data_IF_314768898240
#
_entry.id   IF_314768898240
#
_cell.length_a   1.000
_cell.length_b   1.000
_cell.length_c   1.000
_cell.angle_alpha   90.00
_cell.angle_beta   90.00
_cell.angle_gamma   90.00
#
_symmetry.space_group_name_H-M   'P 1'
#
loop_
_entity.id
_entity.type
_entity.pdbx_description
1 polymer ?
#
# COMPACT_ATOMS: atom_id res chain seq x y z
N UNK A 1 9.55 5.84 18.96
CA UNK A 1 9.94 5.12 18.08
C UNK A 1 10.16 3.80 17.50
N UNK A 2 10.06 3.06 18.46
CA UNK A 2 10.01 1.08 18.99
C UNK A 2 8.68 1.01 18.63
N UNK A 3 7.66 1.75 18.95
CA UNK A 3 5.88 1.38 18.88
C UNK A 3 5.50 1.59 17.42
N UNK A 4 6.21 2.59 16.76
CA UNK A 4 5.58 2.64 15.25
C UNK A 4 6.16 1.55 14.19
N UNK A 5 7.34 1.81 14.64
CA UNK A 5 8.14 -0.28 13.88
C UNK A 5 7.60 -1.29 13.64
N UNK A 6 6.50 -1.20 14.84
CA UNK A 6 5.89 -2.58 14.77
C UNK A 6 4.90 -2.56 13.66
N UNK A 7 4.20 -1.29 12.91
CA UNK A 7 2.82 -0.85 12.13
C UNK A 7 3.35 -0.41 11.12
N UNK A 8 4.46 0.67 10.71
CA UNK A 8 4.79 1.38 9.76
C UNK A 8 6.07 0.44 9.17
N UNK A 9 6.06 -0.04 8.04
CA UNK A 9 7.02 -0.08 7.14
C UNK A 9 7.80 0.48 6.31
N UNK A 10 7.69 2.00 5.71
CA UNK A 10 8.35 2.78 5.10
C UNK A 10 7.84 3.92 5.46
N UNK A 11 8.39 5.27 5.23
CA UNK A 11 8.01 6.63 5.40
C UNK A 11 8.62 7.17 4.50
N UNK A 12 7.81 7.68 3.33
CA UNK A 12 8.57 8.52 2.50
C UNK A 12 8.27 10.37 2.60
N UNK A 13 8.93 11.24 2.53
CA UNK A 13 9.03 12.86 2.13
C UNK A 13 9.37 13.15 1.11
N UNK A 14 8.62 13.95 0.42
CA UNK A 14 8.85 14.60 -1.29
C UNK A 14 8.54 16.05 -0.62
N UNK A 15 9.75 16.99 -0.82
CA UNK A 15 9.53 18.50 -0.85
C UNK A 15 8.84 18.54 -2.28
N UNK A 16 7.89 19.61 -2.62
CA UNK A 16 7.29 19.93 -4.18
C UNK A 16 7.58 21.00 -4.53
N UNK A 17 8.48 21.17 -5.42
CA UNK A 17 8.91 22.52 -6.32
C UNK A 17 7.52 22.78 -7.35
N UNK A 18 6.18 22.08 -7.62
CA UNK A 18 5.39 22.54 -8.58
C UNK A 18 4.73 20.95 -8.91
N UNK A 19 3.87 21.15 -9.92
CA UNK A 19 3.22 20.01 -10.36
C UNK A 19 3.91 18.49 -10.51
N UNK A 20 3.16 17.84 -10.17
CA UNK A 20 4.16 16.23 -10.08
C UNK A 20 3.03 15.13 -10.71
N UNK A 21 3.63 14.43 -11.38
CA UNK A 21 2.91 13.29 -11.62
C UNK A 21 3.21 11.83 -10.41
N UNK A 22 2.13 10.96 -10.09
CA UNK A 22 2.16 10.23 -9.47
C UNK A 22 1.88 8.91 -9.99
N UNK A 23 2.48 7.67 -9.59
CA UNK A 23 2.20 6.68 -10.05
C UNK A 23 1.61 5.45 -8.96
N UNK A 24 0.52 5.10 -8.62
CA UNK A 24 0.71 4.17 -7.96
C UNK A 24 -0.02 2.77 -8.31
N UNK A 25 1.00 1.20 -8.67
CA UNK A 25 0.49 0.50 -8.93
C UNK A 25 -0.26 -0.53 -7.60
N UNK A 26 -0.88 -1.46 -8.39
CA UNK A 26 -1.32 -2.62 -7.69
C UNK A 26 -0.65 -2.95 -6.38
N UNK A 27 -0.65 -3.30 -5.32
CA UNK A 27 0.31 -3.65 -3.91
C UNK A 27 -0.06 -4.31 -2.92
N UNK A 28 -1.64 -4.16 -2.47
CA UNK A 28 -2.02 -5.12 -1.52
C UNK A 28 -1.55 -3.96 -0.01
N UNK A 29 -1.24 -2.77 -0.25
CA UNK A 29 -0.79 -1.82 0.88
C UNK A 29 -1.54 -1.23 0.85
N UNK A 30 -2.05 -0.59 2.53
CA UNK A 30 -2.89 0.60 2.94
C UNK A 30 -1.66 1.74 3.26
N UNK A 31 -1.84 3.02 2.82
CA UNK A 31 -0.68 4.02 3.86
C UNK A 31 -1.96 4.95 3.73
N UNK A 32 -1.01 5.81 5.01
CA UNK A 32 -1.30 7.19 5.05
C UNK A 32 -0.86 8.23 4.22
N UNK A 33 -1.63 9.22 4.02
CA UNK A 33 -0.58 10.36 2.96
C UNK A 33 -0.89 11.92 4.14
N UNK A 34 -0.43 12.41 4.54
CA UNK A 34 -0.17 13.59 4.86
C UNK A 34 0.18 14.55 3.70
N UNK A 35 -0.25 15.57 3.11
CA UNK A 35 0.34 16.62 2.27
C UNK A 35 -0.44 17.48 3.94
N UNK A 36 1.27 18.81 3.17
CA UNK A 36 1.43 20.01 3.27
C UNK A 36 0.93 21.01 2.28
N UNK A 37 -0.22 21.85 2.34
CA UNK A 37 -0.66 22.57 0.76
C UNK A 37 0.65 23.87 0.36
N UNK A 38 0.68 24.90 -0.08
CA UNK A 38 1.44 26.07 -0.40
C UNK A 38 1.30 26.91 0.59
N UNK A 39 2.14 27.59 1.32
CA UNK A 39 1.61 28.17 2.13
C UNK A 39 2.12 27.59 3.45
N UNK A 40 2.01 26.65 3.80
CA UNK A 40 2.33 25.94 5.14
C UNK A 40 1.67 26.17 6.27
N UNK A 41 0.07 26.54 5.80
CA UNK A 41 -0.98 26.54 6.93
C UNK A 41 -1.93 25.63 6.74
N UNK A 42 -1.96 24.95 5.54
CA UNK A 42 -3.45 23.89 5.43
C UNK A 42 -2.68 22.71 5.43
N UNK A 43 -3.29 21.36 5.64
CA UNK A 43 -2.66 20.11 4.77
C UNK A 43 -4.14 19.60 4.86
N UNK A 44 -3.72 18.41 4.16
CA UNK A 44 -4.83 16.98 4.94
C UNK A 44 -4.17 15.51 4.92
N UNK A 45 -5.11 14.82 5.66
CA UNK A 45 -4.47 13.53 6.11
C UNK A 45 -5.48 12.50 5.75
N UNK A 46 -5.24 11.66 4.69
CA UNK A 46 -6.10 10.51 3.93
C UNK A 46 -5.19 9.61 4.06
N UNK A 47 -6.41 8.25 4.10
CA UNK A 47 -5.65 6.93 3.83
C UNK A 47 -6.21 6.42 2.26
N UNK A 48 -5.38 6.14 1.95
CA UNK A 48 -4.98 5.64 0.37
C UNK A 48 -5.11 3.77 0.31
N UNK A 49 -6.28 3.48 0.43
CA UNK A 49 -6.48 1.65 0.69
C UNK A 49 -5.61 1.29 -0.42
N UNK A 50 -5.56 -0.82 -0.54
CA UNK A 50 -5.23 -0.99 -1.51
C UNK A 50 -5.63 -0.73 -2.53
N UNK A 51 -4.55 -1.03 -3.81
CA UNK A 51 -5.10 -1.06 -5.08
C UNK A 51 -4.57 -2.61 -5.61
N UNK A 52 -6.62 -2.64 -6.70
CA UNK A 52 -6.12 -3.43 -7.80
C UNK A 52 -5.86 -3.34 -8.93
N UNK A 53 -5.73 -1.88 -9.50
CA UNK A 53 -5.14 -1.23 -10.51
C UNK A 53 -4.71 -0.06 -10.46
N UNK A 54 -3.36 -0.39 -11.05
CA UNK A 54 -2.73 1.11 -11.11
C UNK A 54 -3.45 2.22 -11.32
N UNK A 55 -2.99 3.52 -10.57
CA UNK A 55 -3.91 4.83 -10.15
C UNK A 55 -2.87 5.97 -10.69
N UNK A 56 -3.22 6.90 -11.52
CA UNK A 56 -1.82 8.04 -11.96
C UNK A 56 -2.95 9.30 -11.47
N UNK A 57 -2.08 10.36 -10.67
CA UNK A 57 -2.27 11.74 -10.24
C UNK A 57 -1.58 12.47 -10.47
N UNK A 58 -1.95 13.54 -11.32
CA UNK A 58 -1.00 14.94 -10.77
C UNK A 58 -1.59 15.76 -9.64
N UNK A 59 -0.16 15.96 -8.89
CA UNK A 59 -0.80 16.23 -7.30
C UNK A 59 -0.51 17.97 -7.82
N UNK A 60 -0.84 19.10 -7.55
CA UNK A 60 -0.36 20.55 -7.46
C UNK A 60 -0.51 20.97 -6.04
N UNK A 61 -0.48 22.52 -6.33
CA UNK A 61 -0.63 23.12 -4.18
C UNK A 61 -0.08 22.49 -3.72
N UNK A 62 0.98 21.71 -3.23
CA UNK A 62 1.16 21.06 -1.99
C UNK A 62 2.96 21.14 -1.92
N UNK A 63 3.41 21.36 -0.91
CA UNK A 63 4.43 21.63 -0.80
C UNK A 63 5.18 20.55 -0.25
N UNK A 64 4.57 19.87 0.92
CA UNK A 64 5.27 18.25 1.45
C UNK A 64 4.13 17.85 1.09
N UNK A 65 4.71 16.22 0.64
CA UNK A 65 3.99 14.90 0.65
C UNK A 65 4.74 13.62 1.36
N UNK A 66 4.06 13.22 2.41
CA UNK A 66 4.55 12.63 3.17
C UNK A 66 3.51 11.23 3.06
N UNK A 67 4.14 10.46 2.77
CA UNK A 67 3.50 9.00 2.48
C UNK A 67 4.62 7.69 3.91
N UNK A 68 3.34 7.33 4.57
CA UNK A 68 3.15 6.26 5.62
C UNK A 68 2.71 5.18 5.35
N UNK A 69 3.88 4.29 5.05
CA UNK A 69 3.36 3.05 4.27
C UNK A 69 2.85 1.99 5.31
N UNK A 70 1.67 1.29 5.63
CA UNK A 70 1.79 0.40 6.82
C UNK A 70 1.56 -0.92 6.59
N UNK A 71 2.55 -1.62 7.57
CA UNK A 71 2.42 -3.16 7.04
C UNK A 71 1.39 -3.72 6.91
N UNK A 72 1.47 -4.55 5.73
CA UNK A 72 0.22 -5.24 5.50
C UNK A 72 -0.49 -6.08 6.76
N UNK A 73 -1.69 -6.18 6.91
CA UNK A 73 -2.71 -7.06 8.03
C UNK A 73 -2.95 -6.12 8.99
N UNK A 74 -2.14 -5.13 9.32
CA UNK A 74 -2.39 -4.13 10.36
C UNK A 74 -3.18 -2.70 10.17
N UNK A 75 -3.81 -2.34 8.66
CA UNK A 75 -4.61 -1.58 8.63
C UNK A 75 -6.07 -1.86 9.26
N UNK A 76 -6.53 -2.42 9.29
CA UNK A 76 -7.83 -2.94 9.89
C UNK A 76 -7.56 -2.59 11.54
N UNK A 77 -6.81 -3.05 12.06
CA UNK A 77 -6.51 -3.08 13.87
C UNK A 77 -6.19 -1.41 14.45
N UNK A 78 -5.46 -0.87 13.02
CA UNK A 78 -4.96 0.86 13.03
C UNK A 78 -5.80 1.94 12.89
N UNK A 79 -7.00 1.54 11.96
CA UNK A 79 -7.84 2.03 11.52
C UNK A 79 -9.19 2.42 11.75
N UNK A 80 -9.85 1.04 12.37
CA UNK A 80 -10.68 0.36 12.98
C UNK A 80 -12.07 0.09 11.78
N UNK A 81 -11.50 -0.20 10.83
CA UNK A 81 -12.75 -0.01 9.46
C UNK A 81 -11.57 -2.00 9.18
N UNK A 82 -12.26 -2.55 8.37
CA UNK A 82 -12.11 -3.37 7.12
C UNK A 82 -11.30 -3.31 6.32
N UNK A 83 -9.85 -3.22 5.84
CA UNK A 83 -9.58 -3.05 4.43
C UNK A 83 -9.99 -2.95 3.30
N UNK A 84 -11.28 -3.87 3.18
CA UNK A 84 -11.37 -4.17 1.83
C UNK A 84 -12.46 -2.91 2.02
N UNK A 85 -12.69 -2.42 2.84
CA UNK A 85 -13.67 -0.65 2.67
C UNK A 85 -13.35 0.41 2.25
N UNK A 86 -11.63 0.15 1.90
CA UNK A 86 -10.78 1.08 1.55
C UNK A 86 -10.25 0.51 0.27
N UNK A 87 -10.37 -0.39 0.10
CA UNK A 87 -9.89 -0.87 -1.63
C UNK A 87 -10.04 0.31 -2.91
N UNK A 88 -9.49 0.75 -3.36
CA UNK A 88 -9.33 1.65 -4.90
C UNK A 88 -9.95 2.60 -4.21
N UNK A 89 -10.13 3.06 -2.95
CA UNK A 89 -10.80 4.46 -2.15
C UNK A 89 -9.48 4.83 -2.14
N UNK A 90 -9.66 6.45 -1.57
CA UNK A 90 -8.61 7.69 -1.29
C UNK A 90 -9.64 8.29 -0.22
N UNK A 91 -9.68 8.35 1.25
CA UNK A 91 -10.83 8.55 2.19
C UNK A 91 -10.11 9.51 3.01
N UNK A 92 -10.12 11.11 3.59
CA UNK A 92 -9.89 11.48 4.99
C UNK A 92 -9.93 10.41 5.82
N UNK A 93 -9.07 10.88 6.98
CA UNK A 93 -8.91 10.46 8.07
C UNK A 93 -9.98 10.43 8.92
N UNK A 94 -10.66 11.57 8.85
CA UNK A 94 -12.15 12.04 9.15
C UNK A 94 -12.89 11.62 9.44
N UNK A 95 -12.84 10.87 7.69
CA UNK A 95 -14.14 10.06 7.61
C UNK A 95 -13.98 8.74 7.99
N UNK A 96 -13.18 8.47 9.11
CA UNK A 96 -13.15 7.23 9.60
C UNK A 96 -12.85 7.32 11.14
N UNK A 97 -12.33 7.99 11.45
CA UNK A 97 -11.90 8.95 12.76
C UNK A 97 -12.93 9.94 13.57
N UNK A 98 -13.47 10.68 12.85
CA UNK A 98 -14.11 11.19 13.21
C UNK A 98 -13.21 12.51 13.62
N UNK A 99 -14.11 13.29 14.68
CA UNK A 99 -13.03 14.91 15.43
C UNK A 99 -11.85 14.57 15.46
N UNK A 100 -10.82 13.12 16.02
CA UNK A 100 -10.09 12.69 16.02
C UNK A 100 -8.63 12.19 14.89
N UNK A 101 -9.65 12.69 13.72
CA UNK A 101 -8.79 12.42 12.52
C UNK A 101 -8.58 13.27 12.11
N UNK A 102 -9.40 14.83 12.37
CA UNK A 102 -9.51 16.21 12.06
C UNK A 102 -8.26 16.61 12.81
N UNK A 103 -8.72 16.76 14.12
CA UNK A 103 -7.24 17.08 15.43
C UNK A 103 -5.74 16.37 15.05
N UNK A 104 -5.97 15.46 14.79
CA UNK A 104 -4.79 14.25 14.25
C UNK A 104 -4.04 15.45 12.42
N UNK A 105 -4.77 15.53 12.08
CA UNK A 105 -4.37 16.13 11.18
C UNK A 105 -4.00 17.78 11.48
N UNK A 106 -4.98 18.15 12.24
CA UNK A 106 -4.35 19.83 12.24
C UNK A 106 -3.07 19.57 13.60
N UNK A 107 -2.96 18.78 13.99
CA UNK A 107 -1.15 18.34 14.83
C UNK A 107 -0.11 18.03 13.85
N UNK A 108 -0.22 17.42 12.66
CA UNK A 108 -0.07 17.35 11.63
C UNK A 108 0.58 18.35 10.83
N UNK A 109 -0.03 19.15 10.40
CA UNK A 109 0.26 20.73 9.90
C UNK A 109 1.02 21.92 10.88
N UNK A 110 0.99 21.30 12.11
CA UNK A 110 1.32 22.39 13.25
C UNK A 110 2.95 21.53 13.30
N UNK A 111 3.04 20.52 12.92
CA UNK A 111 4.24 19.66 13.27
C UNK A 111 5.71 20.35 12.99
N UNK A 112 7.01 20.80 14.05
CA UNK A 112 7.63 21.26 13.67
C UNK A 112 8.99 20.58 12.75
N UNK A 113 8.45 19.11 12.85
CA UNK A 113 9.44 18.32 11.87
C UNK A 113 9.15 16.93 11.58
N UNK A 114 9.56 16.59 10.87
CA UNK A 114 9.09 15.06 10.38
C UNK A 114 8.80 14.07 11.86
N UNK A 115 10.19 14.25 12.64
CA UNK A 115 10.27 13.23 13.92
C UNK A 115 8.99 13.89 15.07
N UNK A 116 8.36 14.76 15.10
CA UNK A 116 7.83 15.59 15.45
C UNK A 116 5.92 15.41 15.06
N UNK A 117 6.01 14.76 13.83
CA UNK A 117 4.94 14.23 13.12
C UNK A 117 4.96 12.93 13.67
N UNK A 118 5.53 12.21 13.76
CA UNK A 118 5.32 11.21 13.47
C UNK A 118 5.46 10.58 15.06
N UNK A 119 5.93 11.30 16.00
CA UNK A 119 5.26 11.46 17.41
C UNK A 119 4.13 11.24 17.86
N UNK A 120 3.65 12.37 17.00
CA UNK A 120 1.78 13.17 16.84
C UNK A 120 1.36 11.90 16.65
N UNK A 121 1.69 11.19 15.49
CA UNK A 121 1.39 9.94 15.23
C UNK A 121 1.06 8.84 15.56
N UNK A 122 2.61 8.39 16.60
CA UNK A 122 2.16 7.49 17.39
C UNK A 122 1.13 7.28 18.68
N UNK A 123 1.39 8.76 19.04
CA UNK A 123 0.11 8.43 20.43
C UNK A 123 -1.01 8.38 19.95
N UNK A 124 -1.60 8.85 18.75
CA UNK A 124 -2.68 8.79 17.83
C UNK A 124 -3.44 7.51 17.80
N UNK A 125 -2.14 6.40 16.84
CA UNK A 125 -2.12 4.90 16.92
C UNK A 125 -2.46 4.16 18.48
N UNK A 126 -1.31 4.25 19.09
CA UNK A 126 -1.28 3.66 20.84
C UNK A 126 -2.93 4.00 20.74
N UNK A 127 -3.19 5.39 21.24
CA UNK A 127 -4.68 5.51 22.03
C UNK A 127 -5.75 4.72 20.90
N UNK A 128 -5.57 4.09 19.99
CA UNK A 128 -6.78 3.30 19.73
C UNK A 128 -6.41 1.66 19.66
N UNK A 129 -4.89 1.23 19.62
CA UNK A 129 -4.00 0.13 19.35
C UNK A 129 -4.54 -1.03 20.91
N UNK A 130 -4.13 -0.06 21.70
CA UNK A 130 -3.48 -0.17 23.26
C UNK A 130 -4.43 -1.58 23.98
N UNK A 131 -5.52 -2.00 23.67
CA UNK A 131 -6.33 -2.25 24.28
C UNK A 131 -6.92 -3.91 23.74
N UNK A 132 -6.73 -3.61 22.19
CA UNK A 132 -6.96 -5.17 21.28
C UNK A 132 -6.36 -5.65 21.23
N UNK A 133 -6.45 -7.17 21.41
CA UNK A 133 -5.75 -8.39 21.46
C UNK A 133 -5.89 -8.81 19.65
N UNK A 134 -4.92 -9.14 18.74
CA UNK A 134 -4.49 -9.34 17.27
C UNK A 134 -5.44 -10.25 17.18
N UNK A 135 -6.41 -9.67 16.02
CA UNK A 135 -7.32 -11.13 15.20
C UNK A 135 -6.53 -11.87 14.92
N UNK A 136 -7.29 -13.15 15.31
CA UNK A 136 -6.39 -14.48 14.19
C UNK A 136 -6.39 -14.05 13.04
N UNK A 137 -7.15 -13.61 12.35
CA UNK A 137 -7.97 -13.54 10.50
C UNK A 137 -6.73 -12.51 10.18
N UNK A 138 -6.47 -11.51 11.26
CA UNK A 138 -4.97 -10.50 10.63
C UNK A 138 -3.80 -11.46 10.84
N UNK A 139 -3.77 -12.44 12.32
CA UNK A 139 -2.43 -13.32 12.21
C UNK A 139 -2.59 -14.22 11.07
N UNK A 140 -3.13 -14.67 10.72
CA UNK A 140 -3.69 -15.84 8.90
C UNK A 140 -3.25 -14.99 7.54
N UNK A 141 -3.87 -13.60 7.99
CA UNK A 141 -3.50 -12.74 6.73
C UNK A 141 -2.49 -12.16 6.16
N UNK A 142 -1.68 -12.50 7.17
CA UNK A 142 0.04 -11.93 7.44
C UNK A 142 1.24 -12.71 6.65
N UNK A 143 0.50 -14.11 7.58
CA UNK A 143 1.37 -15.75 7.30
C UNK A 143 1.02 -15.93 6.08
N UNK A 144 -0.03 -15.79 5.57
CA UNK A 144 -0.60 -15.55 3.76
C UNK A 144 0.46 -14.96 2.99
N UNK A 145 0.24 -13.34 3.29
CA UNK A 145 1.03 -12.17 2.32
C UNK A 145 1.75 -12.70 2.14
N UNK A 146 3.23 -13.27 3.56
CA UNK A 146 4.24 -13.70 3.83
C UNK A 146 4.52 -14.52 2.79
N UNK A 147 3.83 -15.83 2.64
CA UNK A 147 3.85 -16.86 1.82
C UNK A 147 4.22 -16.54 0.09
N UNK A 148 2.93 -15.48 0.46
CA UNK A 148 2.58 -15.49 -1.31
C UNK A 148 3.94 -14.23 -2.20
N UNK A 149 4.18 -13.83 -0.91
CA UNK A 149 5.62 -12.79 -1.26
C UNK A 149 7.57 -13.52 -1.83
N UNK A 150 7.20 -14.74 -0.42
CA UNK A 150 8.47 -14.90 -0.47
C UNK A 150 8.85 -16.05 -1.94
N UNK A 151 7.53 -16.97 -1.42
CA UNK A 151 7.42 -18.61 -2.49
C UNK A 151 6.25 -18.11 -3.64
N UNK A 152 6.58 -18.59 -4.55
CA UNK A 152 5.36 -18.75 -5.90
C UNK A 152 4.44 -19.60 -5.59
N UNK A 153 3.87 -19.41 -4.93
CA UNK A 153 3.21 -20.81 -4.51
C UNK A 153 1.53 -20.38 -4.96
N UNK A 154 1.40 -21.55 -5.09
CA UNK A 154 -0.50 -21.68 -5.46
C UNK A 154 -1.50 -20.71 -4.32
N UNK A 155 -2.42 -20.88 -4.08
CA UNK A 155 -3.34 -20.05 -3.05
C UNK A 155 -3.93 -21.30 -2.19
N UNK A 156 -4.00 -22.39 -3.08
CA UNK A 156 -4.80 -23.89 -2.21
C UNK A 156 -3.50 -24.22 -1.23
N UNK A 157 -1.97 -24.34 -1.65
CA UNK A 157 -0.91 -24.74 -1.08
C UNK A 157 -0.80 -24.24 -0.17
N UNK A 158 -1.08 -22.22 0.02
CA UNK A 158 -0.90 -21.68 1.36
C UNK A 158 -2.19 -21.92 1.93
N UNK A 159 -3.27 -22.17 1.75
CA UNK A 159 -4.73 -22.26 2.60
C UNK A 159 -4.40 -23.74 3.49
N UNK A 160 -3.71 -24.52 2.60
CA UNK A 160 -3.13 -25.98 2.99
C UNK A 160 -1.94 -26.20 4.23
N UNK A 161 -1.17 -25.42 4.25
CA UNK A 161 -0.32 -25.55 4.94
C UNK A 161 -0.53 -24.64 6.01
N UNK A 162 -1.55 -23.83 5.95
CA UNK A 162 -1.73 -22.78 7.34
C UNK A 162 -3.08 -23.51 7.93
N UNK A 163 -3.41 -24.64 7.22
CA UNK A 163 -4.36 -25.38 8.01
C UNK A 163 -6.14 -25.07 7.70
N UNK A 164 -6.01 -24.04 6.77
CA UNK A 164 -7.37 -23.27 6.43
C UNK A 164 -8.04 -23.63 4.99
N UNK A 165 -9.59 -22.80 5.14
CA UNK A 165 -9.80 -23.42 3.39
C UNK A 165 -9.54 -21.97 2.50
N UNK A 166 -9.82 -22.54 1.43
CA UNK A 166 -9.69 -21.52 0.71
C UNK A 166 -10.75 -20.40 1.02
N UNK A 167 -11.46 -20.60 1.20
CA UNK A 167 -12.80 -19.78 1.74
C UNK A 167 -12.32 -18.84 2.95
N UNK A 168 -11.71 -19.46 4.10
CA UNK A 168 -11.68 -19.05 5.23
C UNK A 168 -10.68 -17.78 4.83
N UNK A 169 -9.35 -18.10 3.98
CA UNK A 169 -8.23 -17.32 3.34
C UNK A 169 -8.71 -16.10 2.83
N UNK A 170 -9.36 -16.59 1.88
CA UNK A 170 -10.03 -15.20 0.94
C UNK A 170 -11.02 -13.97 2.62
N UNK A 171 -11.42 -14.54 3.41
CA UNK A 171 -11.95 -13.43 3.89
C UNK A 171 -11.05 -13.56 5.03
N UNK A 172 -10.57 -13.87 4.85
CA UNK A 172 -8.70 -13.02 5.87
C UNK A 172 -8.27 -12.13 5.26
N UNK A 173 -8.19 -12.21 3.89
CA UNK A 173 -7.60 -11.07 3.47
C UNK A 173 -7.73 -10.21 3.10
N UNK A 174 -9.51 -10.34 2.22
CA UNK A 174 -10.64 -9.21 2.13
C UNK A 174 -10.53 -8.79 3.56
N UNK A 175 -10.43 -8.76 4.70
CA UNK A 175 -10.94 -7.98 5.59
C UNK A 175 -9.61 -7.17 6.43
N UNK A 176 -8.47 -7.82 6.28
CA UNK A 176 -7.06 -7.54 6.65
C UNK A 176 -6.23 -6.95 6.02
N UNK A 177 -6.15 -7.34 4.28
CA UNK A 177 -5.46 -6.89 3.42
C UNK A 177 -6.54 -5.86 2.56
N UNK A 178 -7.35 -6.26 2.46
CA UNK A 178 -8.77 -5.52 1.68
C UNK A 178 -8.22 -5.80 0.18
N UNK A 179 -7.66 -6.83 0.06
CA UNK A 179 -7.84 -7.10 -1.51
C UNK A 179 -7.64 -8.79 -1.61
N UNK A 180 -8.41 -9.89 -2.65
CA UNK A 180 -8.32 -11.07 -2.58
C UNK A 180 -6.95 -11.80 -2.69
N UNK A 181 -6.71 -13.36 -2.14
CA UNK A 181 -4.81 -13.58 -2.35
C UNK A 181 -4.64 -13.63 -3.50
N UNK A 182 -5.49 -13.82 -4.53
CA UNK A 182 -5.29 -14.24 -6.27
C UNK A 182 -5.08 -12.83 -6.76
N UNK A 183 -5.55 -11.68 -6.34
CA UNK A 183 -5.33 -9.89 -6.82
C UNK A 183 -3.94 -9.65 -5.64
N UNK A 184 -3.70 -10.24 -5.10
CA UNK A 184 -2.61 -9.59 -4.09
C UNK A 184 -1.40 -10.74 -4.89
N UNK A 185 -1.21 -11.81 -4.96
CA UNK A 185 -0.44 -12.74 -5.94
C UNK A 185 -0.52 -12.02 -7.16
N UNK A 186 -1.09 -11.44 -8.05
CA UNK A 186 -1.11 -10.84 -9.11
C UNK A 186 -0.46 -9.37 -9.15
N UNK A 187 -0.74 -8.80 -7.95
CA UNK A 187 0.03 -7.54 -7.71
C UNK A 187 1.85 -7.73 -7.20
N UNK A 188 1.92 -9.13 -6.70
CA UNK A 188 3.15 -8.96 -6.23
C UNK A 188 4.05 -9.95 -7.25
N UNK A 189 3.85 -10.15 -8.45
CA UNK A 189 4.18 -10.66 -9.70
C UNK A 189 4.60 -9.57 -10.38
N UNK A 190 3.23 -8.32 -10.70
CA UNK A 190 3.40 -7.27 -11.41
C UNK A 190 4.84 -6.43 -10.72
N UNK A 191 5.12 -6.26 -9.28
CA UNK A 191 6.03 -5.59 -8.49
C UNK A 191 7.07 -5.79 -9.22
N UNK A 192 7.62 -7.56 -9.13
CA UNK A 192 8.81 -7.81 -9.51
C UNK A 192 9.30 -7.85 -11.02
N UNK A 193 8.39 -7.73 -11.49
CA UNK A 193 8.35 -6.70 -13.06
C UNK A 193 8.79 -6.10 -13.07
N UNK A 194 8.32 -5.20 -12.21
CA UNK A 194 8.70 -3.41 -12.49
C UNK A 194 10.21 -3.40 -11.91
N UNK A 195 10.25 -3.93 -10.97
CA UNK A 195 12.01 -4.18 -10.22
C UNK A 195 13.09 -4.80 -11.56
N UNK A 196 12.53 -5.80 -11.90
CA UNK A 196 13.48 -6.64 -12.80
C UNK A 196 13.92 -5.63 -14.23
N UNK A 197 12.58 -5.24 -14.72
CA UNK A 197 12.59 -4.47 -15.70
C UNK A 197 14.06 -3.32 -15.85
N UNK A 198 14.14 -2.53 -14.33
CA UNK A 198 14.93 -1.60 -14.56
C UNK A 198 16.70 -2.43 -14.72
N UNK A 199 16.27 -3.44 -14.34
CA UNK A 199 17.91 -4.17 -14.87
C UNK A 199 18.13 -5.06 -15.93
N UNK A 200 17.19 -5.83 -16.48
CA UNK A 200 17.29 -6.50 -17.66
C UNK A 200 15.87 -6.15 -18.48
N UNK A 201 16.64 -6.15 -20.15
CA UNK A 201 15.70 -5.98 -21.08
C UNK A 201 15.10 -7.00 -21.55
N UNK A 202 14.94 -8.85 -21.47
CA UNK A 202 14.65 -9.60 -21.84
C UNK A 202 13.63 -9.84 -20.87
N UNK A 203 12.24 -9.51 -21.95
CA UNK A 203 10.92 -10.29 -21.09
C UNK A 203 10.42 -10.84 -21.15
N UNK A 204 11.18 -12.44 -22.10
CA UNK A 204 11.14 -13.57 -21.23
C UNK A 204 11.66 -14.15 -20.48
N UNK A 205 12.70 -13.69 -20.40
CA UNK A 205 13.38 -14.07 -18.84
C UNK A 205 12.89 -13.32 -17.19
N UNK A 206 12.60 -12.29 -17.44
CA UNK A 206 11.19 -11.07 -16.95
C UNK A 206 10.05 -12.03 -16.06
N UNK A 207 9.81 -12.66 -17.26
CA UNK A 207 8.06 -12.97 -17.26
C UNK A 207 8.73 -14.56 -16.58
N UNK A 208 9.47 -15.61 -16.78
CA UNK A 208 9.87 -16.39 -15.82
C UNK A 208 10.08 -16.69 -14.71
N UNK A 209 11.21 -15.34 -14.35
CA UNK A 209 11.64 -15.06 -13.20
C UNK A 209 10.32 -14.19 -11.83
N UNK A 210 9.30 -13.71 -12.96
CA UNK A 210 8.50 -13.33 -11.99
C UNK A 210 7.04 -14.21 -11.38
N UNK A 211 7.28 -15.32 -12.62
CA UNK A 211 6.18 -16.60 -12.40
C UNK A 211 5.24 -16.79 -13.26
N UNK A 212 5.29 -15.62 -14.58
CA UNK A 212 4.69 -16.00 -15.50
C UNK A 212 4.50 -17.32 -16.67
N UNK A 213 3.61 -18.08 -17.03
CA UNK A 213 3.41 -19.16 -18.18
C UNK A 213 4.60 -18.46 -19.25
N UNK A 214 4.91 -17.19 -19.84
CA UNK A 214 5.35 -17.35 -20.94
C UNK A 214 4.87 -15.03 -21.09
N UNK A 215 6.00 -14.20 -21.71
CA UNK A 215 6.02 -13.13 -22.21
C UNK A 215 4.94 -12.79 -22.72
N UNK A 216 3.47 -13.26 -23.23
CA UNK A 216 2.48 -12.99 -23.64
C UNK A 216 1.57 -12.39 -22.49
N UNK A 217 1.67 -13.77 -21.55
CA UNK A 217 0.66 -13.62 -20.08
C UNK A 217 1.23 -12.64 -19.51
N UNK A 218 2.78 -12.05 -19.07
CA UNK A 218 3.07 -11.01 -18.43
C UNK A 218 2.69 -9.56 -19.05
N UNK A 219 2.35 -9.70 -20.46
CA UNK A 219 2.26 -8.74 -21.42
C UNK A 219 0.37 -8.22 -21.04
N UNK A 220 0.10 -9.40 -21.06
CA UNK A 220 -1.90 -9.01 -20.66
C UNK A 220 -2.25 -8.84 -19.80
N UNK A 221 -1.49 -9.23 -18.73
CA UNK A 221 -1.67 -9.08 -17.07
C UNK A 221 -1.07 -7.52 -16.62
N UNK A 222 -0.22 -7.55 -17.31
CA UNK A 222 0.25 -6.03 -16.92
C UNK A 222 -0.49 -5.04 -17.27
N UNK A 223 -0.69 -4.80 -18.89
CA UNK A 223 -1.99 -4.08 -19.48
C UNK A 223 -3.13 -4.02 -18.24
N UNK A 224 -3.62 -5.35 -18.01
CA UNK A 224 -4.70 -5.42 -17.58
C UNK A 224 -4.82 -4.36 -16.04
N UNK A 225 -3.70 -4.70 -15.25
CA UNK A 225 -3.03 -4.16 -13.98
C UNK A 225 -2.64 -2.41 -14.22
N UNK A 226 -2.10 -2.14 -14.97
CA UNK A 226 -1.70 -0.64 -15.46
C UNK A 226 -1.97 -0.07 -16.62
N UNK A 227 -2.48 -0.04 -17.34
CA UNK A 227 -3.18 -0.14 -18.39
C UNK A 227 -2.61 0.48 -19.47
N UNK A 228 -1.07 -0.13 -19.84
CA UNK A 228 0.11 0.26 -20.47
C UNK A 228 0.84 -1.61 -20.89
N UNK A 229 1.67 -1.12 -21.46
CA UNK A 229 2.88 -2.65 -22.15
C UNK A 229 4.46 -2.18 -21.07
N UNK A 230 4.47 -3.19 -20.57
CA UNK A 230 6.08 -3.07 -19.74
C UNK A 230 6.57 -2.26 -20.63
N UNK A 231 7.15 -2.37 -21.62
CA UNK A 231 8.14 -1.30 -22.42
C UNK A 231 7.49 0.41 -22.74
N UNK A 232 6.58 0.78 -22.57
CA UNK A 232 5.83 1.61 -22.48
C UNK A 232 6.03 2.79 -20.92
N UNK A 233 5.59 1.00 -19.74
CA UNK A 233 5.42 1.62 -18.78
C UNK A 233 7.25 1.79 -18.69
N UNK A 234 8.38 1.24 -18.65
CA UNK A 234 9.89 1.54 -18.53
C UNK A 234 10.56 2.54 -19.52
N UNK A 235 9.93 2.80 -20.29
CA UNK A 235 9.93 4.10 -20.90
C UNK A 235 9.43 5.41 -20.19
N UNK A 236 8.19 5.75 -19.60
CA UNK A 236 8.11 6.80 -19.18
C UNK A 236 8.29 6.35 -17.51
N UNK A 237 9.11 5.85 -17.24
CA UNK A 237 9.41 5.78 -15.51
C UNK A 237 10.86 6.33 -15.77
N UNK A 238 11.81 6.17 -16.92
CA UNK A 238 13.01 6.48 -17.20
C UNK A 238 13.68 7.95 -17.69
N UNK A 239 12.22 8.55 -18.10
CA UNK A 239 12.03 9.93 -18.94
C UNK A 239 11.83 10.98 -18.19
N UNK A 240 11.57 10.54 -16.25
CA UNK A 240 10.92 11.59 -15.71
C UNK A 240 12.10 11.77 -14.53
N UNK A 241 13.25 12.32 -14.84
CA UNK A 241 14.17 12.70 -14.20
C UNK A 241 14.11 14.50 -14.04
#
# INVERSE_FOLDING_TARGET
MVWLSRFIDDVRVVDMTGPRRLARLPDGRTNLVFRVHEGGRTGDLTVTGPRTRAYFKTASNIARWVTIELKRGWSTQLLGVPASTLTNRIVHLHDIWGTAGADLRDQLVAARSLPDALERLSYAFAARTDHAAEPASARLARRAARMLETENLRISSVAERLGVTARHLRRAFNENIGVGPKDFARAIRLRRVVESSARMADWGQIAADAGYYDQAHLIADFRELVGVTPTAFAKHATGGG
#
